data_IF_278551594039
#
_entry.id   IF_278551594039
#
_cell.length_a   1.000
_cell.length_b   1.000
_cell.length_c   1.000
_cell.angle_alpha   90.00
_cell.angle_beta   90.00
_cell.angle_gamma   90.00
#
_symmetry.space_group_name_H-M   'P 1'
#
loop_
_entity.id
_entity.type
_entity.pdbx_description
1 polymer ?
#
# COMPACT_ATOMS: atom_id res chain seq x y z
N UNK A 1 -3.10 -3.69 -0.65
CA UNK A 1 -2.20 -3.91 0.07
C UNK A 1 -2.17 -3.57 1.64
N UNK A 2 -1.58 -2.25 1.85
CA UNK A 2 -1.64 -1.91 3.31
C UNK A 2 -2.27 -1.55 3.98
N UNK A 3 -4.06 -0.91 3.70
CA UNK A 3 -5.30 -1.21 4.48
C UNK A 3 -5.30 -3.18 5.23
N UNK A 4 -4.94 -3.82 4.72
CA UNK A 4 -5.02 -4.57 4.79
C UNK A 4 -4.27 -5.31 5.73
N UNK A 5 -2.90 -4.81 5.48
CA UNK A 5 -1.84 -5.20 7.00
C UNK A 5 -2.41 -4.84 8.15
N UNK A 6 -2.69 -3.23 7.95
CA UNK A 6 -3.26 -2.68 8.71
C UNK A 6 -4.24 -3.35 9.59
N UNK A 7 -5.45 -3.66 9.12
CA UNK A 7 -6.71 -4.57 9.31
C UNK A 7 -6.18 -5.65 10.38
N UNK A 8 -5.65 -6.18 9.76
CA UNK A 8 -4.99 -7.75 10.41
C UNK A 8 -4.34 -7.14 11.84
N UNK A 9 -3.28 -6.51 11.74
CA UNK A 9 -2.44 -6.56 12.73
C UNK A 9 -3.34 -5.62 13.97
N UNK A 10 -4.01 -4.84 13.65
CA UNK A 10 -4.73 -3.66 14.33
C UNK A 10 -6.14 -4.66 15.15
N UNK A 11 -6.83 -5.16 14.23
CA UNK A 11 -8.52 -5.46 14.37
C UNK A 11 -8.15 -7.02 14.88
N UNK A 12 -7.51 -8.04 13.83
CA UNK A 12 -6.85 -9.53 13.80
C UNK A 12 -6.06 -9.63 15.38
N UNK A 13 -4.86 -8.54 15.61
CA UNK A 13 -3.74 -9.04 16.55
C UNK A 13 -3.04 -10.08 16.07
N UNK A 14 -2.68 -10.66 15.03
CA UNK A 14 -2.37 -11.52 14.19
C UNK A 14 -0.66 -11.26 13.39
N UNK A 15 -0.16 -11.81 13.51
CA UNK A 15 0.80 -11.36 12.43
C UNK A 15 0.93 -11.81 10.99
N UNK A 16 0.88 -10.74 10.13
CA UNK A 16 0.78 -11.06 8.60
C UNK A 16 1.21 -12.28 8.11
N UNK A 17 0.49 -13.18 7.83
CA UNK A 17 0.87 -14.86 7.79
C UNK A 17 -0.44 -15.88 7.41
N UNK A 18 0.42 -16.53 6.96
CA UNK A 18 -0.75 -17.74 6.25
C UNK A 18 -1.26 -17.46 4.70
N UNK A 19 -2.13 -18.35 3.74
CA UNK A 19 -2.18 -17.97 2.43
C UNK A 19 -3.46 -17.02 2.23
N UNK A 20 -3.89 -17.28 3.24
CA UNK A 20 -5.35 -16.17 2.74
C UNK A 20 -5.11 -15.05 2.85
N UNK A 21 -4.30 -14.26 3.69
CA UNK A 21 -3.94 -13.04 3.96
C UNK A 21 -3.31 -12.50 2.81
N UNK A 22 -2.20 -13.51 1.87
CA UNK A 22 -2.20 -13.48 0.15
C UNK A 22 -3.27 -13.54 -0.62
N UNK A 23 -4.08 -14.07 -0.93
CA UNK A 23 -5.03 -14.65 -0.95
C UNK A 23 -5.96 -13.75 -1.55
N UNK A 24 -6.37 -12.94 -0.34
CA UNK A 24 -7.43 -11.67 -0.79
C UNK A 24 -6.60 -10.11 -1.86
N UNK A 25 -5.59 -9.76 -1.43
CA UNK A 25 -5.35 -9.16 -2.81
C UNK A 25 -5.20 -9.61 -4.00
N UNK A 26 -4.25 -10.97 -4.39
CA UNK A 26 -4.12 -11.57 -5.42
C UNK A 26 -5.66 -11.80 -5.98
N UNK A 27 -6.28 -12.43 -5.16
CA UNK A 27 -7.99 -12.85 -5.41
C UNK A 27 -8.84 -11.22 -6.05
N UNK A 28 -8.16 -10.11 -5.61
CA UNK A 28 -8.74 -8.55 -5.67
C UNK A 28 -8.07 -7.98 -7.27
N UNK A 29 -6.58 -8.69 -7.23
CA UNK A 29 -5.73 -8.38 -8.34
C UNK A 29 -5.78 -9.11 -9.83
N UNK A 30 -6.44 -10.44 -9.64
CA UNK A 30 -6.40 -11.34 -10.58
C UNK A 30 -7.72 -10.79 -11.69
N UNK A 31 -9.16 -10.45 -11.32
CA UNK A 31 -9.84 -10.34 -12.35
C UNK A 31 -9.70 -9.03 -12.99
N UNK A 32 -8.87 -7.93 -12.50
CA UNK A 32 -8.02 -6.49 -13.16
C UNK A 32 -6.77 -7.16 -14.11
N UNK A 33 -6.52 -8.08 -13.69
CA UNK A 33 -4.92 -8.49 -14.79
C UNK A 33 -5.79 -9.32 -16.11
N UNK A 34 -7.42 -10.21 -15.62
CA UNK A 34 -7.83 -10.56 -16.81
C UNK A 34 -8.77 -9.97 -17.66
N UNK A 35 -9.28 -8.88 -17.32
CA UNK A 35 -9.78 -7.40 -17.73
C UNK A 35 -8.70 -7.03 -18.71
N UNK A 36 -7.90 -6.46 -18.19
CA UNK A 36 -6.97 -5.63 -19.18
C UNK A 36 -5.34 -6.38 -20.21
N UNK A 37 -5.60 -7.46 -19.83
CA UNK A 37 -4.37 -8.42 -20.69
C UNK A 37 -5.33 -8.33 -21.96
N UNK A 38 -6.72 -9.09 -21.64
CA UNK A 38 -6.75 -9.30 -23.33
C UNK A 38 -7.47 -7.84 -23.74
N UNK A 39 -7.43 -6.70 -23.35
CA UNK A 39 -7.40 -5.64 -23.81
C UNK A 39 -6.00 -4.81 -24.39
N UNK A 40 -5.22 -5.43 -23.67
CA UNK A 40 -3.85 -5.08 -24.56
C UNK A 40 -3.04 -5.93 -25.62
N UNK A 41 -3.63 -7.11 -25.64
CA UNK A 41 -3.27 -8.20 -26.23
C UNK A 41 -4.69 -8.42 -27.49
N UNK A 42 -5.85 -7.96 -27.26
CA UNK A 42 -6.48 -8.33 -28.67
C UNK A 42 -7.61 -7.21 -28.26
N UNK A 43 -6.81 -6.19 -29.17
CA UNK A 43 -7.06 -4.70 -29.77
C UNK A 43 -8.48 -4.80 -30.36
N UNK A 44 -8.41 -5.75 -31.33
CA UNK A 44 -9.14 -5.90 -32.42
C UNK A 44 -10.55 -6.51 -32.54
N UNK A 45 -10.53 -7.20 -31.26
CA UNK A 45 -11.15 -8.14 -30.23
C UNK A 45 -12.28 -6.98 -29.45
N UNK A 46 -11.93 -5.84 -28.91
CA UNK A 46 -12.21 -4.96 -28.10
C UNK A 46 -12.67 -3.83 -28.55
N UNK A 47 -12.34 -3.12 -29.28
CA UNK A 47 -12.70 -2.28 -30.13
C UNK A 47 -12.98 -1.86 -31.49
N UNK A 48 -13.90 -1.75 -32.10
CA UNK A 48 -13.89 -1.24 -33.63
C UNK A 48 -13.68 0.21 -33.68
N UNK A 49 -12.93 0.66 -34.44
CA UNK A 49 -12.88 1.89 -35.34
C UNK A 49 -13.89 2.18 -36.06
N UNK A 50 -14.61 2.79 -35.44
CA UNK A 50 -15.51 3.81 -36.77
C UNK A 50 -14.84 4.43 -36.71
N UNK A 51 -15.17 4.83 -38.68
CA UNK A 51 -14.92 5.75 -39.29
C UNK A 51 -15.64 6.32 -39.95
N UNK A 52 -16.30 7.73 -38.45
CA UNK A 52 -17.50 8.54 -38.37
C UNK A 52 -16.79 9.84 -39.05
N UNK A 53 -17.09 10.09 -40.67
CA UNK A 53 -16.96 11.84 -40.94
C UNK A 53 -15.38 12.46 -40.99
N UNK A 54 -14.40 11.74 -41.07
CA UNK A 54 -13.38 11.35 -41.32
C UNK A 54 -12.76 11.25 -40.03
N UNK A 55 -13.34 11.28 -38.91
CA UNK A 55 -12.81 11.00 -37.77
C UNK A 55 -12.31 9.57 -37.19
N UNK A 56 -11.57 9.25 -36.66
CA UNK A 56 -11.56 7.74 -36.33
C UNK A 56 -11.97 7.83 -34.96
N UNK A 57 -12.05 7.24 -34.33
CA UNK A 57 -12.86 6.95 -32.69
C UNK A 57 -12.24 5.21 -32.35
N UNK A 58 -12.29 4.93 -31.56
CA UNK A 58 -12.07 3.54 -30.92
C UNK A 58 -13.32 3.40 -30.39
N UNK A 59 -14.12 2.89 -30.62
CA UNK A 59 -15.60 2.25 -29.69
C UNK A 59 -15.08 1.12 -29.15
N UNK A 60 -14.98 0.92 -27.95
CA UNK A 60 -15.16 -0.14 -26.79
C UNK A 60 -16.95 -0.61 -26.58
N UNK A 61 -16.40 -2.12 -26.93
CA UNK A 61 -17.79 -3.08 -26.26
C UNK A 61 -18.54 -2.34 -25.07
N UNK A 62 -19.72 -2.25 -25.32
CA UNK A 62 -20.27 -1.55 -23.82
C UNK A 62 -20.69 -2.81 -22.99
N UNK A 63 -20.86 -4.26 -23.07
CA UNK A 63 -20.34 -5.33 -22.68
C UNK A 63 -18.98 -5.43 -21.43
N UNK A 64 -17.55 -4.82 -22.36
CA UNK A 64 -16.78 -4.76 -21.73
C UNK A 64 -16.50 -3.70 -21.08
N UNK A 65 -16.80 -2.46 -21.02
CA UNK A 65 -17.31 -1.40 -20.61
C UNK A 65 -18.26 -1.39 -19.16
N UNK A 66 -19.16 -2.81 -19.22
CA UNK A 66 -20.00 -2.85 -17.90
C UNK A 66 -19.62 -3.61 -16.83
N UNK A 67 -18.54 -5.31 -17.40
CA UNK A 67 -17.67 -5.73 -16.58
C UNK A 67 -16.56 -4.78 -15.79
N UNK A 68 -15.59 -3.80 -16.82
CA UNK A 68 -14.91 -2.94 -16.20
C UNK A 68 -15.19 -2.06 -14.80
N UNK A 69 -16.72 -1.86 -15.01
CA UNK A 69 -17.28 -1.03 -14.06
C UNK A 69 -18.09 -1.47 -13.11
N UNK A 70 -18.60 -2.95 -13.25
CA UNK A 70 -18.73 -3.53 -11.91
C UNK A 70 -17.48 -4.10 -10.73
N UNK A 71 -16.75 -4.31 -11.62
CA UNK A 71 -15.41 -4.58 -10.88
C UNK A 71 -14.59 -3.59 -10.00
N UNK A 72 -14.46 -2.45 -10.60
CA UNK A 72 -13.98 -0.86 -10.38
C UNK A 72 -14.54 -0.82 -9.10
N UNK A 73 -16.76 -0.87 -9.01
CA UNK A 73 -17.55 -0.18 -8.35
C UNK A 73 -16.89 -1.45 -7.07
N UNK A 74 -16.49 -2.63 -6.86
CA UNK A 74 -16.67 -3.75 -6.21
C UNK A 74 -15.13 -3.39 -5.86
N UNK A 75 -13.95 -3.02 -6.10
CA UNK A 75 -12.84 -2.46 -5.65
C UNK A 75 -13.12 -1.22 -4.47
N UNK A 76 -13.83 -0.17 -5.17
CA UNK A 76 -14.24 1.33 -4.80
C UNK A 76 -14.72 0.47 -2.66
N UNK A 77 -15.80 -0.39 -3.38
CA UNK A 77 -16.89 -0.32 -2.31
C UNK A 77 -16.04 -1.54 -1.30
N UNK A 78 -15.13 -2.08 -1.47
CA UNK A 78 -14.06 -3.19 -0.64
C UNK A 78 -13.03 -2.45 0.04
N UNK A 79 -12.75 -1.02 -0.52
CA UNK A 79 -11.51 -0.26 -0.30
C UNK A 79 -12.35 0.56 0.98
N UNK A 80 -13.88 1.22 1.07
CA UNK A 80 -14.09 1.83 1.68
C UNK A 80 -14.67 1.21 3.14
N UNK A 81 -14.81 -0.18 2.46
CA UNK A 81 -15.00 -1.18 3.77
C UNK A 81 -14.07 -1.27 4.68
N UNK A 82 -12.91 -1.49 4.08
CA UNK A 82 -11.54 -2.03 4.95
C UNK A 82 -11.55 -0.73 5.68
N UNK A 83 -11.65 0.74 4.80
CA UNK A 83 -11.64 2.09 5.37
C UNK A 83 -12.35 2.13 6.68
N UNK A 84 -13.74 1.87 6.77
CA UNK A 84 -14.65 2.04 7.52
C UNK A 84 -14.45 1.21 9.03
N UNK A 85 -13.87 -0.11 8.47
CA UNK A 85 -13.51 -1.09 9.71
C UNK A 85 -12.20 -0.82 10.37
N UNK A 86 -11.54 0.14 10.18
CA UNK A 86 -9.94 0.93 10.70
C UNK A 86 -10.88 2.27 11.54
N UNK A 87 -11.40 2.80 11.48
CA UNK A 87 -12.04 4.07 11.66
C UNK A 87 -11.71 4.29 13.40
N UNK A 88 -11.98 2.59 14.06
CA UNK A 88 -11.88 3.24 15.63
C UNK A 88 -10.98 3.02 16.10
N UNK A 89 -9.50 2.85 15.29
CA UNK A 89 -8.00 2.54 15.90
C UNK A 89 -7.61 4.25 16.03
N UNK A 90 -7.67 4.98 17.14
CA UNK A 90 -7.46 6.60 17.34
C UNK A 90 -6.11 7.31 17.81
N UNK A 91 -5.15 5.89 18.04
CA UNK A 91 -3.81 6.13 18.98
C UNK A 91 -2.82 6.61 17.63
N UNK A 92 -2.80 5.61 16.25
CA UNK A 92 -1.38 5.92 15.47
C UNK A 92 -1.99 6.19 14.48
N UNK A 93 -2.53 6.57 13.87
CA UNK A 93 -3.06 6.63 12.35
C UNK A 93 -4.48 7.69 12.32
N UNK A 94 -3.62 9.24 12.25
CA UNK A 94 -4.27 10.79 11.16
C UNK A 94 -4.25 9.99 9.81
N UNK A 95 -3.16 9.07 9.56
CA UNK A 95 -3.28 8.33 8.03
C UNK A 95 -5.14 8.06 7.51
N UNK A 96 -5.47 7.01 8.53
CA UNK A 96 -7.13 6.98 8.25
C UNK A 96 -7.78 8.31 7.44
N UNK A 97 -7.72 9.33 8.15
CA UNK A 97 -8.53 10.96 7.55
C UNK A 97 -7.54 10.87 6.29
N UNK A 98 -6.08 10.92 6.12
CA UNK A 98 -5.69 11.16 4.99
C UNK A 98 -5.56 10.16 3.89
N UNK A 99 -6.25 9.16 4.51
CA UNK A 99 -6.60 8.12 3.06
C UNK A 99 -7.99 8.01 2.50
N UNK A 100 -8.56 8.94 3.39
CA UNK A 100 -10.13 9.24 2.97
C UNK A 100 -10.03 9.90 2.29
N UNK A 101 -9.52 11.61 2.21
CA UNK A 101 -8.96 12.21 1.69
C UNK A 101 -8.33 11.88 0.07
N UNK A 102 -8.05 10.65 -0.02
CA UNK A 102 -7.56 10.04 -1.14
C UNK A 102 -8.48 9.24 -1.61
N UNK A 103 -9.20 8.57 -1.02
CA UNK A 103 -10.29 7.79 -1.38
C UNK A 103 -11.53 8.81 -2.17
N UNK A 104 -11.76 9.61 -1.66
CA UNK A 104 -12.90 10.31 -1.63
C UNK A 104 -12.71 10.83 -3.68
N UNK A 105 -11.72 11.47 -3.54
CA UNK A 105 -11.64 11.78 -5.00
C UNK A 105 -11.20 10.96 -5.97
N UNK A 106 -10.37 10.18 -5.53
CA UNK A 106 -10.39 8.83 -6.48
C UNK A 106 -12.01 8.51 -6.90
N UNK A 107 -12.98 8.20 -5.64
CA UNK A 107 -14.27 7.68 -5.87
C UNK A 107 -15.12 8.51 -6.94
N UNK A 108 -14.93 9.65 -7.25
CA UNK A 108 -15.63 10.44 -7.66
C UNK A 108 -15.12 10.79 -9.21
N UNK A 109 -13.87 10.94 -9.62
CA UNK A 109 -13.30 10.91 -10.82
C UNK A 109 -13.66 9.35 -11.26
N UNK A 110 -13.23 8.33 -10.74
CA UNK A 110 -14.32 7.14 -11.18
C UNK A 110 -15.69 6.99 -11.38
N UNK A 111 -16.56 7.39 -10.25
CA UNK A 111 -17.69 7.24 -11.21
C UNK A 111 -18.24 8.67 -12.07
N UNK A 112 -17.39 9.51 -12.03
CA UNK A 112 -17.44 10.89 -13.45
C UNK A 112 -17.08 10.17 -14.75
N UNK A 113 -15.74 9.55 -14.79
CA UNK A 113 -15.15 8.43 -16.12
C UNK A 113 -16.14 7.55 -16.31
N UNK A 114 -17.30 6.79 -15.76
CA UNK A 114 -17.77 6.03 -15.47
C UNK A 114 -19.50 6.51 -16.39
N UNK A 115 -19.72 7.38 -15.48
CA UNK A 115 -20.73 7.75 -16.12
C UNK A 115 -20.73 8.19 -17.98
N UNK A 116 -19.16 9.01 -18.10
CA UNK A 116 -19.00 9.63 -19.19
C UNK A 116 -18.40 9.10 -20.38
N UNK A 117 -18.19 7.07 -20.12
CA UNK A 117 -18.16 6.19 -20.68
C UNK A 117 -19.66 5.73 -21.26
N UNK A 118 -20.33 5.27 -20.44
CA UNK A 118 -22.23 5.05 -20.99
C UNK A 118 -22.73 6.36 -21.90
N UNK A 119 -21.87 7.32 -21.40
CA UNK A 119 -22.69 7.97 -22.44
C UNK A 119 -22.16 8.65 -23.80
N UNK A 120 -22.68 8.92 -24.44
CA UNK A 120 -22.43 9.62 -25.86
C UNK A 120 -21.63 10.71 -25.74
N UNK A 121 -21.26 11.46 -24.89
CA UNK A 121 -20.82 12.81 -24.57
C UNK A 121 -18.85 12.43 -24.44
N UNK A 122 -18.74 10.73 -24.31
CA UNK A 122 -17.67 10.38 -24.22
C UNK A 122 -16.80 10.63 -25.46
N UNK A 123 -16.98 10.93 -26.49
CA UNK A 123 -16.57 11.69 -27.89
C UNK A 123 -16.17 13.12 -27.93
N UNK A 124 -16.96 14.03 -26.98
CA UNK A 124 -16.25 14.87 -26.72
C UNK A 124 -15.07 15.48 -26.51
N UNK A 125 -14.09 16.57 -27.21
CA UNK A 125 -12.73 16.91 -27.04
C UNK A 125 -13.23 17.52 -24.83
N UNK A 126 -14.23 18.16 -24.36
CA UNK A 126 -14.26 18.41 -23.35
C UNK A 126 -14.37 17.14 -22.29
N UNK A 127 -15.06 16.11 -22.64
CA UNK A 127 -15.11 15.20 -21.85
C UNK A 127 -13.86 14.15 -21.30
N UNK A 128 -12.93 14.21 -22.25
CA UNK A 128 -11.56 13.86 -22.28
C UNK A 128 -10.70 14.87 -21.29
N UNK A 129 -10.57 15.89 -21.53
CA UNK A 129 -10.19 17.13 -21.21
C UNK A 129 -10.63 16.61 -19.28
N UNK A 130 -11.61 16.84 -19.27
CA UNK A 130 -12.30 16.74 -17.39
C UNK A 130 -12.11 15.52 -16.69
N UNK A 131 -12.00 14.86 -17.79
CA UNK A 131 -12.09 13.16 -17.15
C UNK A 131 -10.05 13.51 -16.66
N UNK A 132 -9.59 13.68 -17.40
CA UNK A 132 -8.07 13.87 -17.49
C UNK A 132 -7.81 14.69 -16.47
N UNK A 133 -8.12 15.48 -15.97
CA UNK A 133 -7.67 16.49 -14.94
C UNK A 133 -8.41 15.85 -13.68
N UNK A 134 -9.42 15.17 -13.86
CA UNK A 134 -10.16 14.94 -12.60
C UNK A 134 -9.11 13.49 -11.78
N UNK A 135 -8.68 12.60 -13.03
CA UNK A 135 -7.77 11.82 -12.79
C UNK A 135 -6.69 12.35 -12.23
N UNK A 136 -5.91 13.52 -12.78
CA UNK A 136 -4.98 13.87 -12.24
C UNK A 136 -4.62 14.60 -10.96
N UNK A 137 -6.25 15.27 -10.48
CA UNK A 137 -6.18 15.41 -9.09
C UNK A 137 -6.33 14.26 -8.41
N UNK A 138 -7.05 13.36 -8.43
CA UNK A 138 -7.03 12.34 -7.73
C UNK A 138 -5.82 11.66 -7.88
N UNK A 139 -4.48 11.37 -8.72
CA UNK A 139 -3.98 10.90 -8.63
C UNK A 139 -2.55 11.97 -7.49
N UNK A 140 -2.69 12.93 -7.87
CA UNK A 140 -1.96 14.18 -7.22
C UNK A 140 -2.53 14.51 -5.61
N UNK A 141 -3.64 13.90 -5.37
CA UNK A 141 -4.56 13.95 -3.81
C UNK A 141 -4.09 12.72 -3.29
N UNK A 142 -4.22 11.88 -4.08
CA UNK A 142 -3.45 10.29 -3.50
C UNK A 142 -1.82 10.15 -2.98
N UNK A 143 -1.11 10.69 -3.66
CA UNK A 143 0.04 11.15 -3.62
C UNK A 143 0.75 12.50 -2.91
N UNK A 144 0.03 13.23 -2.55
CA UNK A 144 -0.11 14.40 -1.38
C UNK A 144 -0.66 13.93 -0.20
N UNK A 145 -1.92 12.97 0.10
CA UNK A 145 -2.00 12.52 1.22
C UNK A 145 -1.13 10.93 1.59
N UNK A 146 -0.61 10.31 0.83
CA UNK A 146 -0.15 9.16 1.47
C UNK A 146 1.78 9.53 1.50
N UNK A 147 2.14 9.84 0.42
CA UNK A 147 3.65 9.98 0.48
C UNK A 147 4.71 11.65 1.23
N UNK A 148 3.60 12.53 0.71
CA UNK A 148 4.34 13.62 1.36
C UNK A 148 4.60 13.78 2.79
N UNK A 149 3.98 13.21 3.69
CA UNK A 149 4.02 13.05 5.15
C UNK A 149 5.08 12.26 5.40
N UNK A 150 5.43 11.02 5.04
CA UNK A 150 6.60 10.81 5.09
C UNK A 150 8.29 11.24 4.66
N UNK A 151 7.70 11.43 3.21
CA UNK A 151 9.04 12.03 2.62
C UNK A 151 9.30 13.79 2.80
N UNK A 152 8.44 14.45 3.71
CA UNK A 152 9.14 15.82 4.16
C UNK A 152 9.61 15.28 5.42
N UNK A 153 8.52 14.48 6.25
CA UNK A 153 9.35 14.16 7.87
C UNK A 153 11.11 13.57 6.92
N UNK A 154 11.18 12.73 6.58
CA UNK A 154 12.84 11.98 6.18
C UNK A 154 13.46 13.26 5.73
N UNK A 155 13.24 14.01 4.90
CA UNK A 155 13.93 14.98 4.01
C UNK A 155 14.47 16.22 5.02
N UNK A 156 13.54 16.61 6.21
CA UNK A 156 13.84 17.96 6.75
C UNK A 156 14.20 18.10 8.54
N UNK A 157 13.37 16.53 8.89
CA UNK A 157 13.37 16.30 10.42
C UNK A 157 13.67 14.99 10.55
N UNK A 158 14.36 14.53 10.15
CA UNK A 158 14.49 12.78 10.19
C UNK A 158 14.61 12.06 11.34
N UNK A 159 15.56 12.92 12.85
CA UNK A 159 15.35 12.50 13.97
C UNK A 159 13.62 12.73 14.39
N UNK A 160 13.33 13.79 14.51
CA UNK A 160 12.16 14.01 14.97
C UNK A 160 11.10 12.74 14.89
N UNK A 161 10.80 12.88 13.30
CA UNK A 161 9.99 11.68 12.76
C UNK A 161 10.16 10.20 13.13
N UNK A 162 11.32 10.16 13.40
CA UNK A 162 11.52 8.38 13.77
C UNK A 162 11.28 8.14 15.02
N UNK A 163 11.37 9.73 16.02
CA UNK A 163 11.13 9.48 17.25
C UNK A 163 9.75 9.22 16.97
N UNK A 164 9.00 10.03 17.02
CA UNK A 164 7.29 10.27 17.06
C UNK A 164 7.19 8.61 16.42
N UNK A 165 7.48 8.35 15.21
CA UNK A 165 7.26 7.08 14.96
C UNK A 165 7.20 5.85 16.03
N UNK A 166 8.76 6.13 16.29
CA UNK A 166 8.88 5.04 17.28
C UNK A 166 7.92 5.01 18.94
N UNK A 167 7.06 6.24 19.16
CA UNK A 167 6.92 6.53 19.97
C UNK A 167 4.84 6.05 19.92
N UNK A 168 4.59 6.17 18.90
CA UNK A 168 3.21 5.87 18.34
C UNK A 168 3.69 4.31 18.14
N UNK A 169 4.35 3.71 17.41
CA UNK A 169 4.37 2.03 17.51
C UNK A 169 4.63 1.60 19.09
N UNK A 170 5.18 2.36 20.14
CA UNK A 170 5.07 1.60 21.34
C UNK A 170 3.64 1.88 22.27
N UNK A 171 2.73 3.23 21.57
CA UNK A 171 1.73 2.83 22.40
C UNK A 171 0.80 2.36 21.57
N UNK A 172 1.17 1.94 20.68
CA UNK A 172 0.12 1.00 19.78
C UNK A 172 -0.03 -0.68 20.30
N UNK A 173 1.10 -0.78 21.33
CA UNK A 173 1.62 -2.59 22.00
C UNK A 173 2.71 -3.17 21.40
N UNK A 174 3.79 -2.42 20.26
CA UNK A 174 4.80 -3.42 20.12
C UNK A 174 5.93 -2.81 21.13
N UNK A 175 5.65 -1.86 21.79
CA UNK A 175 6.86 -1.89 22.63
C UNK A 175 7.52 -2.76 23.65
N UNK A 176 6.36 -4.32 23.86
CA UNK A 176 6.41 -5.31 23.99
C UNK A 176 7.28 -6.39 23.01
N UNK A 177 7.41 -6.42 22.08
CA UNK A 177 8.22 -7.35 21.14
C UNK A 177 9.37 -7.12 21.88
N UNK A 178 10.22 -6.07 21.72
CA UNK A 178 11.85 -5.60 22.01
C UNK A 178 12.24 -6.35 23.78
N UNK A 179 11.17 -6.36 23.96
CA UNK A 179 11.77 -6.66 25.80
C UNK A 179 11.82 -8.15 26.09
N UNK A 180 11.32 -9.55 25.21
CA UNK A 180 11.55 -10.46 24.70
C UNK A 180 12.81 -10.72 24.39
N UNK A 181 14.17 -10.26 24.66
CA UNK A 181 15.15 -11.29 24.37
C UNK A 181 14.75 -12.44 25.61
N UNK A 182 14.59 -13.42 24.15
CA UNK A 182 14.33 -14.87 24.46
C UNK A 182 16.13 -15.46 25.42
N UNK A 183 16.09 -14.84 26.91
CA UNK A 183 16.61 -15.87 27.66
C UNK A 183 15.77 -16.82 27.49
N UNK A 184 16.25 -17.95 26.21
CA UNK A 184 16.38 -19.00 25.69
C UNK A 184 17.77 -19.77 27.56
N UNK A 185 16.95 -19.40 28.34
CA UNK A 185 17.33 -20.28 30.02
C UNK A 185 17.33 -22.00 29.65
N UNK A 186 18.70 -22.62 29.68
CA UNK A 186 18.38 -23.63 29.59
C UNK A 186 17.76 -23.87 31.04
N UNK A 187 16.46 -24.19 31.36
CA UNK A 187 15.34 -24.25 32.20
C UNK A 187 15.63 -25.86 32.06
N UNK A 188 16.57 -26.52 32.83
CA UNK A 188 16.34 -27.80 33.77
C UNK A 188 15.27 -27.08 34.93
N UNK A 189 13.78 -28.36 34.72
CA UNK A 189 12.82 -28.02 35.68
C UNK A 189 13.34 -28.55 36.96
N UNK A 190 13.25 -27.62 37.88
CA UNK A 190 13.10 -27.70 39.18
C UNK A 190 11.89 -27.02 39.82
N UNK A 191 11.16 -27.17 40.21
CA UNK A 191 9.66 -26.65 41.00
C UNK A 191 9.83 -26.04 42.17
N UNK A 192 9.48 -24.87 42.43
CA UNK A 192 8.34 -24.50 43.36
C UNK A 192 8.07 -22.74 43.58
N UNK A 193 6.76 -22.02 44.41
CA UNK A 193 6.33 -21.42 44.81
C UNK A 193 5.50 -20.34 44.50
N UNK A 194 4.37 -20.49 44.10
CA UNK A 194 3.57 -18.86 43.66
C UNK A 194 3.45 -17.86 44.72
N UNK A 195 4.18 -16.72 44.12
CA UNK A 195 4.04 -15.64 44.95
C UNK A 195 3.76 -14.48 44.07
N UNK A 196 2.39 -13.61 44.58
CA UNK A 196 1.60 -12.77 43.72
C UNK A 196 2.49 -11.74 43.30
N UNK A 197 2.75 -11.21 42.06
CA UNK A 197 3.21 -10.18 41.62
C UNK A 197 2.16 -8.68 42.14
N UNK A 198 2.33 -8.20 43.07
CA UNK A 198 1.98 -6.41 43.53
C UNK A 198 3.07 -5.64 43.13
N UNK A 199 3.34 -4.64 42.64
CA UNK A 199 3.62 -3.37 41.87
C UNK A 199 4.28 -3.73 40.81
N UNK A 200 3.16 -3.31 39.61
CA UNK A 200 3.81 -2.46 38.37
C UNK A 200 4.82 -1.19 38.77
N UNK A 201 5.62 -0.60 37.98
CA UNK A 201 6.35 0.03 38.51
C UNK A 201 5.86 1.75 37.27
N UNK A 202 5.83 2.50 37.95
CA UNK A 202 5.02 3.59 37.24
C UNK A 202 5.88 4.18 36.10
N UNK A 203 5.35 4.62 34.88
CA UNK A 203 6.37 5.00 33.58
C UNK A 203 7.48 5.84 34.37
N UNK A 204 7.23 6.66 35.12
CA UNK A 204 8.59 7.72 35.65
C UNK A 204 10.16 7.84 36.03
N UNK A 205 9.79 6.23 36.04
CA UNK A 205 10.83 4.95 36.87
C UNK A 205 11.50 4.30 35.75
N UNK A 206 11.12 4.47 34.62
CA UNK A 206 12.12 3.84 33.40
C UNK A 206 13.53 4.25 33.30
N UNK A 207 14.36 3.49 33.24
CA UNK A 207 15.48 4.29 32.43
C UNK A 207 15.47 5.21 31.69
N UNK A 208 16.72 6.24 31.60
CA UNK A 208 16.20 6.66 29.70
C UNK A 208 16.30 5.60 29.22
N UNK A 209 16.27 5.68 27.93
CA UNK A 209 16.37 4.70 26.99
C UNK A 209 17.97 4.99 26.43
N UNK A 210 18.78 3.54 26.29
CA UNK A 210 20.48 3.91 26.01
C UNK A 210 20.11 4.01 24.61
N UNK A 211 20.58 5.41 24.35
CA UNK A 211 20.65 5.29 22.77
C UNK A 211 22.20 4.90 22.51
N UNK A 212 22.79 5.06 23.37
CA UNK A 212 24.61 4.25 22.51
C UNK A 212 24.51 2.84 21.62
N UNK A 213 23.30 1.80 22.09
CA UNK A 213 23.21 0.42 21.54
C UNK A 213 22.37 0.58 20.12
N UNK A 214 21.98 2.50 19.48
CA UNK A 214 21.72 2.08 18.42
C UNK A 214 22.94 2.78 17.50
N UNK A 215 23.46 3.99 17.75
CA UNK A 215 24.84 3.96 17.15
C UNK A 215 25.55 3.25 16.95
N UNK A 216 25.86 1.77 17.70
CA UNK A 216 26.93 1.01 17.43
C UNK A 216 26.07 -0.21 16.05
N UNK A 217 24.78 0.06 15.85
CA UNK A 217 24.45 -0.98 14.71
C UNK A 217 24.22 -0.15 13.24
N UNK A 218 24.26 1.37 13.72
CA UNK A 218 24.75 2.57 12.66
C UNK A 218 26.03 1.70 11.73
N UNK A 219 27.05 1.70 12.84
CA UNK A 219 27.98 1.39 12.46
C UNK A 219 28.74 0.00 11.70
N UNK A 220 27.89 -1.12 11.63
CA UNK A 220 28.19 -2.06 11.39
C UNK A 220 27.82 -2.03 9.93
N UNK A 221 26.98 -1.23 9.21
CA UNK A 221 26.33 -0.86 8.02
C UNK A 221 26.96 -0.34 7.09
N UNK A 222 28.37 -0.49 7.62
CA UNK A 222 29.48 0.62 6.99
C UNK A 222 30.43 -0.67 6.40
N UNK A 223 30.37 -1.76 6.58
CA UNK A 223 31.44 -2.73 6.15
C UNK A 223 31.43 -3.18 5.04
N UNK A 224 32.33 -2.60 4.25
CA UNK A 224 32.27 -2.48 2.53
C UNK A 224 31.94 -4.10 2.24
N UNK A 225 30.73 -4.78 1.82
CA UNK A 225 30.95 -5.91 0.97
C UNK A 225 31.52 -6.02 -0.42
N UNK A 226 32.51 -6.52 0.25
CA UNK A 226 33.20 -6.91 -0.90
C UNK A 226 32.67 -8.15 -1.57
N UNK A 227 31.57 -8.17 -2.41
CA UNK A 227 30.42 -8.77 -3.52
C UNK A 227 31.69 -8.79 -4.92
N UNK A 228 32.28 -9.27 -5.01
CA UNK A 228 33.01 -9.55 -6.31
C UNK A 228 31.46 -9.67 -7.65
N UNK A 229 31.23 -9.15 -8.06
CA UNK A 229 29.98 -9.13 -9.33
C UNK A 229 31.06 -10.26 -10.20
N UNK A 230 30.35 -10.95 -10.55
CA UNK A 230 30.47 -11.88 -11.76
C UNK A 230 30.07 -11.07 -12.95
N UNK A 231 31.68 -11.12 -13.33
CA UNK A 231 31.82 -10.61 -14.40
C UNK A 231 31.05 -11.60 -16.40
N UNK A 232 29.93 -11.18 -16.16
CA UNK A 232 29.65 -11.46 -17.57
C UNK A 232 30.22 -11.69 -18.38
N UNK A 233 30.40 -12.75 -19.12
CA UNK A 233 30.87 -12.69 -20.98
C UNK A 233 30.19 -11.81 -21.99
N UNK A 234 30.75 -11.65 -22.56
CA UNK A 234 30.89 -10.64 -23.48
C UNK A 234 30.34 -11.38 -24.47
N UNK A 235 28.84 -11.59 -24.87
CA UNK A 235 27.93 -11.84 -25.41
C UNK A 235 28.65 -10.75 -27.27
N UNK A 236 29.40 -10.45 -27.80
CA UNK A 236 29.68 -10.27 -28.78
C UNK A 236 28.60 -11.10 -29.86
N UNK A 237 27.28 -11.44 -30.44
CA UNK A 237 26.33 -11.39 -31.06
C UNK A 237 26.14 -10.83 -32.34
N UNK A 238 26.73 -10.84 -33.71
CA UNK A 238 27.18 -10.19 -34.83
C UNK A 238 25.11 -10.28 -35.44
N UNK A 239 25.13 -9.64 -35.68
CA UNK A 239 23.40 -9.41 -36.15
C UNK A 239 23.63 -9.16 -37.92
N UNK A 240 23.61 -10.97 -38.48
CA UNK A 240 23.25 -10.45 -39.92
C UNK A 240 22.26 -9.79 -40.80
N UNK A 241 22.34 -9.44 -41.28
CA UNK A 241 21.39 -8.74 -42.32
C UNK A 241 20.97 -9.46 -43.23
N UNK A 242 19.87 -9.43 -42.81
CA UNK A 242 18.85 -10.35 -44.19
C UNK A 242 17.02 -8.97 -44.22
#
# INVERSE_FOLDING_TARGET
FRLLILYQIFICKRPPGGLWFYAIPFLTYIPGLIIGVPATLLPAFLGTSTFETGKTYCVVHTPYVAVYWVYSAMLVLFLFGLAFAIRHIKASFNEFHEMLWALIPTAIALFYSSGLGVSDYQYTQWARLTTALLTLIAASSFFWAVYWRPLYGYWFNRDQYLNEFNKSLAVDGFSTLNGSTCNRSNHTVITSVSEKPHNVPSASQLPDPDYELFSQIAHLSRTPLDMGLPTFPNLRHERHLV
#
